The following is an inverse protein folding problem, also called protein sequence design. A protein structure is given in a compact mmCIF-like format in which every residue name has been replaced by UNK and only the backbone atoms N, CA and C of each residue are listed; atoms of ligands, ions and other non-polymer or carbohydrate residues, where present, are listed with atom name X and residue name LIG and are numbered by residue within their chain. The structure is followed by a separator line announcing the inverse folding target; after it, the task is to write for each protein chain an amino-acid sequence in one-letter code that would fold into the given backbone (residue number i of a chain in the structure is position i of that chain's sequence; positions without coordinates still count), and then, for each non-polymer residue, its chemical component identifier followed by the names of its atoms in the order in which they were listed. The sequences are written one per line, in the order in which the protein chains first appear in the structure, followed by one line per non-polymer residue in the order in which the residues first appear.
data_IF_156994210727
#
_entry.id   IF_156994210727
#
_cell.length_a   1.000
_cell.length_b   1.000
_cell.length_c   1.000
_cell.angle_alpha   90.00
_cell.angle_beta   90.00
_cell.angle_gamma   90.00
#
_symmetry.space_group_name_H-M   'P 1'
#
loop_
_entity.id
_entity.type
_entity.pdbx_description
1 polymer ?
#
# COMPACT_ATOMS: atom_id res chain seq x y z
N UNK A 1 1.23 10.72 -22.50
CA UNK A 1 0.34 10.89 -21.06
C UNK A 1 1.20 9.18 -20.53
N UNK A 2 0.16 7.81 -21.12
CA UNK A 2 0.35 6.99 -20.16
C UNK A 2 2.05 6.43 -20.99
N UNK A 3 2.02 6.78 -21.93
CA UNK A 3 4.03 6.04 -22.08
C UNK A 3 4.86 6.97 -20.68
N UNK A 4 4.60 8.24 -20.74
CA UNK A 4 5.56 9.06 -19.41
C UNK A 4 5.21 8.30 -18.17
N UNK A 5 3.84 8.06 -17.81
CA UNK A 5 3.29 7.43 -16.46
C UNK A 5 4.36 6.35 -16.44
N UNK A 6 4.06 5.03 -17.87
CA UNK A 6 4.78 3.67 -17.51
C UNK A 6 6.33 4.32 -17.28
N UNK A 7 7.47 4.72 -18.16
CA UNK A 7 8.28 5.19 -17.87
C UNK A 7 9.17 5.54 -16.29
N UNK A 8 8.26 6.55 -15.63
CA UNK A 8 8.20 6.83 -14.46
C UNK A 8 8.12 6.10 -13.64
N UNK A 9 6.80 4.60 -13.79
CA UNK A 9 7.24 3.81 -12.82
C UNK A 9 7.96 2.71 -13.26
N UNK A 10 8.38 2.55 -13.95
CA UNK A 10 9.47 1.33 -14.54
C UNK A 10 10.91 1.91 -13.81
N UNK A 11 11.44 3.66 -13.93
CA UNK A 11 12.46 3.84 -13.11
C UNK A 11 12.24 3.78 -11.42
N UNK A 12 11.03 4.51 -11.12
CA UNK A 12 10.66 3.79 -9.66
C UNK A 12 11.10 2.66 -9.33
N UNK A 13 10.29 1.47 -10.13
CA UNK A 13 10.42 0.57 -9.60
C UNK A 13 11.65 0.03 -9.94
N UNK A 14 12.82 0.06 -10.47
CA UNK A 14 14.09 -0.37 -10.71
C UNK A 14 15.07 0.69 -9.70
N UNK A 15 15.16 1.92 -9.18
CA UNK A 15 15.51 2.21 -8.18
C UNK A 15 15.34 1.77 -6.85
N UNK A 16 14.12 1.14 -6.65
CA UNK A 16 13.74 0.55 -5.33
C UNK A 16 14.36 -0.79 -5.23
N UNK A 17 14.42 -1.64 -6.36
CA UNK A 17 14.86 -2.91 -6.50
C UNK A 17 16.12 -2.77 -6.22
N UNK A 18 17.19 -1.61 -6.47
CA UNK A 18 18.75 -1.57 -6.28
C UNK A 18 19.17 -0.86 -5.32
N UNK A 19 17.91 -0.64 -3.97
CA UNK A 19 18.23 -0.27 -3.07
C UNK A 19 18.30 1.30 -2.72
N UNK A 20 18.09 2.17 -4.26
CA UNK A 20 18.68 3.87 -3.91
C UNK A 20 17.44 3.95 -3.24
N UNK A 21 17.89 4.96 -1.81
CA UNK A 21 16.78 6.09 -0.68
C UNK A 21 17.10 7.03 -1.24
N UNK A 22 16.27 8.19 -0.61
CA UNK A 22 15.93 9.40 -0.84
C UNK A 22 17.49 10.07 -0.16
N UNK A 23 17.92 8.81 0.99
CA UNK A 23 19.07 9.55 1.50
C UNK A 23 20.53 9.77 0.83
N UNK A 24 20.53 8.56 -0.14
CA UNK A 24 21.34 8.40 -1.33
C UNK A 24 21.99 9.37 -1.63
N UNK A 25 20.52 10.26 -2.86
CA UNK A 25 20.67 11.52 -2.95
C UNK A 25 21.44 11.90 -2.25
N UNK A 26 20.81 12.81 -0.94
CA UNK A 26 21.76 13.31 0.08
C UNK A 26 23.03 13.26 0.11
N UNK A 27 23.70 11.96 -0.03
CA UNK A 27 24.57 11.91 0.32
C UNK A 27 25.51 11.61 -0.73
N UNK A 28 25.27 11.78 -2.20
CA UNK A 28 25.95 12.16 -3.79
C UNK A 28 27.09 12.83 -3.55
N UNK A 29 27.21 14.22 -3.21
CA UNK A 29 27.81 15.32 -3.09
C UNK A 29 29.53 14.29 -2.25
N UNK A 30 29.04 14.20 -0.90
CA UNK A 30 30.22 13.40 -0.11
C UNK A 30 30.53 11.59 -0.76
N UNK A 31 30.06 10.90 -1.77
CA UNK A 31 30.52 9.78 -2.30
C UNK A 31 31.37 10.38 -2.86
N UNK A 32 31.10 11.72 -4.16
CA UNK A 32 31.63 12.11 -5.25
C UNK A 32 33.78 12.35 -4.33
N UNK A 33 33.50 13.83 -3.56
CA UNK A 33 34.12 14.37 -2.58
C UNK A 33 35.14 12.58 -2.36
N UNK A 34 34.69 11.44 -1.37
CA UNK A 34 35.68 10.83 -0.79
C UNK A 34 36.35 10.04 -2.03
N UNK A 35 35.52 9.98 -3.84
CA UNK A 35 36.27 9.54 -4.87
C UNK A 35 37.15 10.36 -5.06
N UNK A 36 37.54 11.43 -5.15
CA UNK A 36 38.33 12.63 -5.78
C UNK A 36 39.40 12.39 -4.47
N UNK A 37 39.19 12.14 -2.94
CA UNK A 37 40.22 12.24 -2.31
C UNK A 37 41.08 10.41 -2.50
N UNK A 38 40.20 9.27 -3.10
CA UNK A 38 41.21 8.28 -3.14
C UNK A 38 41.88 8.73 -4.39
N UNK A 39 41.27 9.49 -5.92
CA UNK A 39 41.92 9.67 -6.49
C UNK A 39 43.40 10.35 -6.12
N UNK A 40 43.14 11.08 -5.70
CA UNK A 40 44.41 11.96 -5.61
C UNK A 40 45.36 11.33 -4.57
N UNK A 41 45.07 10.66 -3.71
CA UNK A 41 46.05 10.55 -2.35
C UNK A 41 46.71 9.02 -2.61
N UNK A 42 46.03 8.05 -2.82
CA UNK A 42 46.19 6.39 -3.56
C UNK A 42 45.74 6.37 -4.66
N UNK A 43 45.87 7.43 -5.67
CA UNK A 43 45.70 7.09 -6.95
C UNK A 43 44.83 6.13 -8.03
N UNK A 44 43.81 6.26 -6.81
CA UNK A 44 42.11 5.04 -7.71
C UNK A 44 41.04 5.65 -8.62
N UNK A 45 41.13 4.51 -9.53
CA UNK A 45 40.33 5.42 -10.79
C UNK A 45 38.68 4.85 -9.95
N UNK A 46 37.97 5.59 -10.73
CA UNK A 46 36.41 5.30 -10.50
C UNK A 46 35.76 4.09 -9.79
N UNK A 47 37.18 3.15 -10.84
CA UNK A 47 35.69 1.75 -10.84
C UNK A 47 36.56 0.91 -9.01
N UNK A 48 37.76 1.25 -8.74
CA UNK A 48 38.85 0.80 -7.69
C UNK A 48 37.98 1.22 -6.84
N UNK A 49 37.77 2.26 -6.42
CA UNK A 49 37.32 3.21 -5.25
C UNK A 49 35.76 2.29 -5.18
N UNK A 50 35.22 2.21 -6.40
CA UNK A 50 33.86 1.81 -6.26
C UNK A 50 33.88 0.10 -5.63
N UNK A 51 34.84 -0.74 -5.83
CA UNK A 51 35.29 -2.15 -5.28
C UNK A 51 35.95 -1.56 -4.60
N UNK A 52 36.62 -1.28 -3.79
CA UNK A 52 36.89 -0.80 -2.08
C UNK A 52 35.89 -0.36 -1.53
N UNK A 53 35.09 0.12 -1.87
CA UNK A 53 33.54 0.75 -1.03
C UNK A 53 32.58 -0.31 -0.97
N UNK A 54 32.00 -0.76 -2.09
CA UNK A 54 30.96 -1.74 -2.10
C UNK A 54 31.10 -3.25 -2.96
N UNK A 55 32.59 -3.55 -3.28
CA UNK A 55 32.96 -4.72 -4.25
C UNK A 55 33.35 -5.44 -2.80
N UNK A 56 34.10 -6.59 -3.36
CA UNK A 56 35.25 -7.34 -3.04
C UNK A 56 36.11 -6.71 -2.41
N UNK A 57 36.73 -6.06 -2.65
CA UNK A 57 37.88 -5.34 -1.92
C UNK A 57 37.45 -4.56 -0.22
N UNK A 58 36.03 -4.50 -0.16
CA UNK A 58 35.24 -3.58 0.96
C UNK A 58 36.34 -3.97 2.62
N UNK A 59 36.34 -5.12 2.53
CA UNK A 59 36.69 -5.95 3.76
C UNK A 59 38.39 -5.35 3.50
N UNK A 60 39.41 -5.81 2.67
CA UNK A 60 40.91 -5.66 2.75
C UNK A 60 40.53 -3.75 3.14
N UNK A 61 39.89 -3.20 2.26
CA UNK A 61 40.14 -1.58 2.66
C UNK A 61 40.09 -1.12 4.34
N UNK A 62 38.44 -1.50 3.87
CA UNK A 62 37.91 -1.29 5.82
C UNK A 62 39.21 -1.46 6.52
N UNK A 63 39.77 -2.82 6.65
CA UNK A 63 40.78 -3.36 7.72
C UNK A 63 42.36 -2.26 7.35
N UNK A 64 42.54 -2.10 6.39
CA UNK A 64 43.64 -1.38 6.37
C UNK A 64 43.62 0.44 6.39
N UNK A 65 42.22 0.70 6.45
CA UNK A 65 41.88 2.39 6.23
C UNK A 65 41.18 2.52 7.25
N UNK A 66 41.18 1.95 8.45
CA UNK A 66 40.25 2.27 9.95
C UNK A 66 40.32 4.09 10.32
N UNK A 67 41.30 5.27 9.88
CA UNK A 67 40.96 6.06 10.26
C UNK A 67 39.75 6.77 9.14
N UNK A 68 39.19 5.75 8.32
CA UNK A 68 38.43 6.47 7.49
C UNK A 68 36.90 5.92 7.74
N UNK A 69 37.09 5.16 8.98
CA UNK A 69 35.63 4.42 9.32
C UNK A 69 34.16 5.32 9.73
N UNK A 70 34.83 6.69 9.89
CA UNK A 70 33.51 7.23 10.27
C UNK A 70 33.05 8.49 9.14
N UNK A 71 34.15 8.47 8.40
CA UNK A 71 33.50 8.79 6.51
C UNK A 71 32.75 8.25 5.58
N UNK A 72 32.86 6.86 5.74
CA UNK A 72 32.31 5.50 5.32
C UNK A 72 31.32 5.30 5.65
N UNK A 73 30.52 5.60 6.93
CA UNK A 73 29.33 5.80 7.38
C UNK A 73 28.11 6.97 6.60
N UNK A 74 29.01 7.63 5.97
CA UNK A 74 28.36 9.00 5.13
C UNK A 74 28.42 8.60 4.08
N UNK A 75 28.46 7.60 3.67
CA UNK A 75 28.03 7.24 2.18
C UNK A 75 27.15 6.81 1.80
N UNK A 76 26.67 7.12 0.61
CA UNK A 76 25.61 6.29 0.17
C UNK A 76 25.42 4.55 0.02
N UNK A 77 24.05 4.38 -0.20
CA UNK A 77 24.03 2.64 -0.22
C UNK A 77 24.24 1.76 0.99
N UNK A 78 24.36 2.41 2.18
CA UNK A 78 24.92 1.33 3.22
C UNK A 78 23.59 1.25 3.90
N UNK A 79 22.48 2.24 3.84
CA UNK A 79 21.59 1.16 4.20
C UNK A 79 20.73 -0.28 3.99
N UNK A 80 20.13 -0.65 4.34
CA UNK A 80 19.24 -1.81 3.91
C UNK A 80 18.18 -1.71 3.73
N UNK A 81 17.78 -1.25 2.59
CA UNK A 81 16.98 -0.93 1.67
C UNK A 81 15.57 -2.21 1.54
N UNK A 82 15.62 -3.18 2.44
CA UNK A 82 14.81 -4.29 2.00
C UNK A 82 14.79 -4.83 3.47
N UNK A 83 13.95 -3.76 4.58
CA UNK A 83 13.30 -4.90 5.54
C UNK A 83 11.76 -5.48 4.92
N UNK A 84 11.82 -6.47 4.10
CA UNK A 84 10.88 -7.43 4.29
C UNK A 84 10.50 -7.93 5.97
N UNK A 85 9.79 -6.85 6.58
CA UNK A 85 8.72 -6.86 7.65
C UNK A 85 7.93 -7.85 7.06
N UNK A 86 8.91 -9.67 6.67
CA UNK A 86 7.67 -10.38 7.18
C UNK A 86 6.90 -10.46 8.17
N UNK A 87 5.57 -9.63 8.27
CA UNK A 87 4.17 -9.64 9.10
C UNK A 87 4.11 -11.15 9.22
N UNK A 88 4.45 -11.76 9.86
CA UNK A 88 3.13 -12.99 9.94
C UNK A 88 1.84 -12.55 9.88
N UNK A 89 1.03 -12.42 9.21
CA UNK A 89 -0.83 -12.27 9.59
C UNK A 89 -1.31 -13.89 9.86
N UNK A 90 -1.06 -13.72 11.53
CA UNK A 90 -1.79 -15.04 11.92
C UNK A 90 -3.26 -14.68 12.02
N UNK A 91 -3.59 -15.30 10.89
CA UNK A 91 -5.62 -15.18 11.00
C UNK A 91 -5.97 -16.60 12.21
N UNK A 92 -6.21 -15.80 13.29
CA UNK A 92 -6.89 -16.50 14.16
C UNK A 92 -8.46 -16.94 13.61
N UNK A 93 -8.99 -18.13 12.94
CA UNK A 93 -10.09 -18.82 13.28
C UNK A 93 -11.51 -18.47 14.94
N UNK A 94 -12.20 -17.80 14.10
CA UNK A 94 -12.87 -17.24 15.97
C UNK A 94 -14.33 -17.97 15.26
N UNK A 95 -15.16 -18.83 15.89
CA UNK A 95 -16.26 -19.05 15.56
C UNK A 95 -17.15 -18.06 16.34
N UNK A 96 -18.11 -17.61 14.97
CA UNK A 96 -19.41 -16.81 15.58
C UNK A 96 -20.66 -17.60 15.69
N UNK A 97 -21.05 -17.55 16.71
CA UNK A 97 -22.54 -18.31 17.02
C UNK A 97 -23.26 -18.00 16.36
N UNK A 98 -23.92 -18.59 15.62
CA UNK A 98 -24.84 -17.87 14.91
C UNK A 98 -26.20 -18.24 15.70
N UNK A 99 -26.30 -17.23 16.76
CA UNK A 99 -27.82 -17.28 16.86
C UNK A 99 -29.37 -17.87 16.34
N UNK A 100 -30.28 -18.88 15.89
CA UNK A 100 -30.81 -18.88 15.19
C UNK A 100 -32.20 -17.21 15.28
N UNK A 101 -32.39 -16.66 14.84
CA UNK A 101 -33.52 -15.67 14.86
C UNK A 101 -34.32 -16.45 15.21
N UNK A 102 -35.60 -16.20 16.61
CA UNK A 102 -36.88 -16.74 16.13
C UNK A 102 -37.51 -15.66 15.70
N UNK A 103 -37.97 -15.96 14.33
CA UNK A 103 -38.66 -15.68 13.78
C UNK A 103 -40.30 -16.15 14.02
N UNK A 104 -40.58 -14.70 14.64
CA UNK A 104 -42.40 -14.92 15.32
C UNK A 104 -43.29 -14.56 14.02
N UNK A 105 -43.58 -15.97 13.72
CA UNK A 105 -44.26 -16.01 12.69
C UNK A 105 -45.85 -15.39 12.64
N UNK A 106 -45.94 -14.07 12.38
CA UNK A 106 -47.22 -13.32 12.10
C UNK A 106 -48.45 -14.28 11.93
N UNK A 107 -49.29 -14.65 13.11
CA UNK A 107 -50.77 -15.32 12.77
C UNK A 107 -50.85 -14.29 11.47
N UNK A 108 -51.34 -14.80 10.55
CA UNK A 108 -52.40 -14.20 9.17
C UNK A 108 -53.64 -13.80 9.89
N UNK A 109 -54.11 -12.77 10.40
CA UNK A 109 -55.64 -12.80 10.58
C UNK A 109 -56.21 -12.70 9.51
N UNK A 110 -57.35 -13.72 9.32
CA UNK A 110 -58.04 -13.54 8.06
C UNK A 110 -59.31 -13.03 8.51
N UNK A 111 -59.48 -11.31 7.97
CA UNK A 111 -60.95 -10.76 8.10
C UNK A 111 -61.77 -11.07 7.34
N UNK A 112 -63.10 -10.67 7.00
CA UNK A 112 -64.16 -11.57 6.41
C UNK A 112 -65.08 -10.82 6.79
N UNK A 113 -65.07 -9.30 5.51
CA UNK A 113 -66.14 -8.26 5.13
C UNK A 113 -67.53 -9.14 5.00
N UNK A 114 -68.34 -8.41 6.27
CA UNK A 114 -69.70 -9.11 5.97
C UNK A 114 -70.34 -7.79 5.56
N UNK A 115 -71.11 -7.01 4.62
CA UNK A 115 -71.86 -5.98 3.98
C UNK A 115 -73.41 -6.18 4.44
N UNK A 116 -73.75 -5.78 6.34
CA UNK A 116 -74.57 -5.62 6.83
C UNK A 116 -75.82 -4.48 6.08
N UNK A 117 -75.24 -4.10 5.19
CA UNK A 117 -76.04 -2.93 4.69
C UNK A 117 -77.55 -3.36 3.71
N UNK A 118 -78.84 -3.03 4.29
CA UNK A 118 -79.65 -3.49 3.66
C UNK A 118 -80.68 -2.23 2.99
N UNK A 119 -80.66 -1.59 1.81
CA UNK A 119 -81.49 -0.65 1.69
C UNK A 119 -81.75 -0.61 0.57
N UNK A 120 -83.24 -0.76 0.30
CA UNK A 120 -83.88 -0.49 -0.42
C UNK A 120 -83.83 0.43 -1.66
N UNK A 121 -83.39 1.35 -1.36
CA UNK A 121 -83.36 2.96 -2.26
C UNK A 121 -81.50 2.61 -2.07
N UNK A 122 -81.44 3.07 -3.45
CA UNK A 122 -79.44 3.52 -3.93
C UNK A 122 -79.32 4.77 -3.34
N UNK A 123 -78.90 5.27 -2.79
CA UNK A 123 -78.55 6.93 -2.02
C UNK A 123 -77.72 6.95 -3.48
N UNK A 124 -78.96 8.53 -4.39
CA UNK A 124 -78.61 9.20 -5.35
C UNK A 124 -77.11 9.06 -5.87
N UNK A 125 -76.05 10.03 -4.60
CA UNK A 125 -74.69 10.04 -5.07
C UNK A 125 -73.85 9.50 -5.33
N UNK A 126 -74.16 7.63 -5.52
CA UNK A 126 -73.68 6.80 -6.40
C UNK A 126 -74.38 6.51 -7.16
N UNK A 127 -75.28 6.65 -8.31
CA UNK A 127 -75.64 6.83 -9.72
C UNK A 127 -74.72 7.10 -10.32
N UNK A 128 -74.74 5.99 -11.85
CA UNK A 128 -73.99 6.72 -12.95
C UNK A 128 -74.75 7.87 -13.53
N UNK A 129 -74.27 9.10 -14.01
CA UNK A 129 -74.22 10.44 -14.87
C UNK A 129 -76.16 9.46 -15.79
N UNK A 130 -77.26 9.92 -15.66
CA UNK A 130 -78.35 9.84 -16.23
C UNK A 130 -78.19 10.57 -17.11
N UNK A 131 -77.95 9.76 -18.47
CA UNK A 131 -77.59 10.97 -19.80
C UNK A 131 -79.60 11.46 -19.99
N UNK A 132 -79.49 13.15 -20.29
CA UNK A 132 -80.60 13.92 -20.67
C UNK A 132 -80.94 13.74 -22.06
#
# INVERSE_FOLDING_TARGET
MKIIIAISLSFLVFFQSVGLGMTDIFLFGRFVEHAEYHSENYGDDFFTFFEKHYGSLKTEHQKNHKEEDQEHEELPFQHISCHHVLTDVVLVPFEIPILKAEINTQKSHTFRYQNLYSSLEKFSIFQPPKFV
#
